data_IF_109823754537
#
_entry.id   IF_109823754537
#
_cell.length_a   1.000
_cell.length_b   1.000
_cell.length_c   1.000
_cell.angle_alpha   90.00
_cell.angle_beta   90.00
_cell.angle_gamma   90.00
#
_symmetry.space_group_name_H-M   'P 1'
#
loop_
_entity.id
_entity.type
_entity.pdbx_description
1 polymer ?
#
# COMPACT_ATOMS: atom_id res chain seq x y z
N UNK A 1 29.21 45.15 38.73
CA UNK A 1 29.37 44.16 39.21
C UNK A 1 27.89 43.01 39.36
N UNK A 2 27.15 43.70 39.62
CA UNK A 2 25.50 43.11 39.84
C UNK A 2 24.69 43.20 38.44
N UNK A 3 24.61 43.84 37.48
CA UNK A 3 24.36 44.11 36.22
C UNK A 3 25.06 43.41 35.58
N UNK A 4 25.99 42.81 35.47
CA UNK A 4 26.89 41.75 34.72
C UNK A 4 25.96 40.25 35.19
N UNK A 5 26.00 40.02 36.09
CA UNK A 5 25.55 38.89 36.65
C UNK A 5 23.43 38.42 36.17
N UNK A 6 23.63 39.75 36.64
CA UNK A 6 21.90 40.03 36.01
C UNK A 6 21.45 39.21 34.73
N UNK A 7 22.23 40.23 34.09
CA UNK A 7 22.42 39.58 32.30
C UNK A 7 22.78 38.37 31.95
N UNK A 8 23.94 37.81 32.76
CA UNK A 8 24.35 36.44 32.43
C UNK A 8 23.21 35.40 32.71
N UNK A 9 22.44 35.91 33.85
CA UNK A 9 21.23 34.63 34.34
C UNK A 9 20.21 35.07 34.02
N UNK A 10 19.65 36.10 33.08
CA UNK A 10 18.55 36.65 32.22
C UNK A 10 19.42 35.84 30.98
N UNK A 11 20.05 35.89 30.18
CA UNK A 11 20.97 35.41 29.03
C UNK A 11 20.43 33.76 29.16
N UNK A 12 21.18 32.46 30.53
CA UNK A 12 20.70 31.84 30.53
C UNK A 12 19.06 30.95 31.10
N UNK A 13 18.45 31.65 31.45
CA UNK A 13 17.43 31.58 31.56
C UNK A 13 16.53 31.74 30.17
N UNK A 14 16.47 32.55 29.37
CA UNK A 14 16.20 32.88 28.16
C UNK A 14 16.69 31.90 27.01
N UNK A 15 17.84 30.89 27.06
CA UNK A 15 18.51 30.00 26.50
C UNK A 15 18.12 28.85 27.06
N UNK A 16 17.52 28.70 28.52
CA UNK A 16 16.67 27.35 28.76
C UNK A 16 15.15 27.35 28.40
N UNK A 17 14.55 28.38 28.39
CA UNK A 17 13.24 28.29 27.51
C UNK A 17 13.25 28.42 26.14
N UNK A 18 14.32 28.74 25.81
CA UNK A 18 13.92 28.56 23.87
C UNK A 18 14.57 26.99 23.66
N UNK A 19 15.45 26.59 24.08
CA UNK A 19 16.13 25.01 24.17
C UNK A 19 14.37 24.42 24.49
N UNK A 20 13.77 24.94 25.89
CA UNK A 20 12.60 24.03 26.41
C UNK A 20 11.81 24.16 25.15
N UNK A 21 10.94 25.40 24.47
CA UNK A 21 9.89 25.70 23.72
C UNK A 21 10.37 24.91 22.34
N UNK A 22 11.84 25.13 21.92
CA UNK A 22 12.62 24.45 20.83
C UNK A 22 12.34 22.21 20.88
N UNK A 23 12.31 22.07 22.30
CA UNK A 23 12.15 20.63 22.30
C UNK A 23 10.69 20.46 21.99
N UNK A 24 10.25 21.06 22.86
CA UNK A 24 8.58 20.96 23.27
C UNK A 24 7.33 20.65 21.47
N UNK A 25 8.21 21.75 21.31
CA UNK A 25 7.76 22.41 19.87
C UNK A 25 7.93 21.08 18.10
N UNK A 26 9.05 20.47 19.03
CA UNK A 26 9.66 19.79 17.94
C UNK A 26 9.11 18.21 18.29
N UNK A 27 8.92 17.59 19.27
CA UNK A 27 8.20 16.54 19.92
C UNK A 27 6.62 16.54 19.49
N UNK A 28 6.16 17.76 19.64
CA UNK A 28 5.02 18.39 19.23
C UNK A 28 4.19 17.49 18.14
N UNK A 29 5.19 18.31 17.09
CA UNK A 29 5.08 18.18 15.57
C UNK A 29 4.92 16.80 15.03
N UNK A 30 6.54 16.12 15.44
CA UNK A 30 7.01 14.97 15.15
C UNK A 30 5.46 13.74 15.85
N UNK A 31 5.37 14.06 17.46
CA UNK A 31 3.77 13.34 17.35
C UNK A 31 2.78 13.39 16.63
N UNK A 32 2.79 14.37 15.79
CA UNK A 32 1.46 14.83 15.29
C UNK A 32 1.21 14.30 13.92
N UNK A 33 3.16 14.34 13.41
CA UNK A 33 3.16 13.72 12.39
C UNK A 33 3.37 11.99 12.46
N UNK A 34 3.63 11.55 13.56
CA UNK A 34 3.40 9.97 13.31
C UNK A 34 1.83 9.48 14.11
N UNK A 35 1.11 10.25 14.64
CA UNK A 35 -0.06 9.97 14.70
C UNK A 35 -1.11 9.81 13.60
N UNK A 36 -0.94 11.14 12.22
CA UNK A 36 -1.46 10.79 11.00
C UNK A 36 -0.73 10.01 10.12
N UNK A 37 0.51 9.12 10.10
CA UNK A 37 1.06 8.06 9.59
C UNK A 37 0.37 7.46 9.88
N UNK A 38 0.41 6.53 11.41
CA UNK A 38 -0.63 5.53 11.91
C UNK A 38 -1.84 5.87 11.66
N UNK A 39 -2.65 6.73 11.66
CA UNK A 39 -3.78 6.55 11.10
C UNK A 39 -4.31 6.75 9.88
N UNK A 40 -3.41 6.87 8.72
CA UNK A 40 -3.58 6.73 6.95
C UNK A 40 -3.16 5.08 7.44
N UNK A 41 -2.30 4.26 7.92
CA UNK A 41 -2.23 2.93 7.50
C UNK A 41 -3.18 2.43 8.05
N UNK A 42 -3.51 2.84 9.79
CA UNK A 42 -4.33 2.25 10.21
C UNK A 42 -3.46 1.00 11.48
N UNK A 43 -2.57 1.65 11.10
CA UNK A 43 -1.25 1.08 12.71
C UNK A 43 -1.00 1.97 13.80
N UNK A 44 -1.84 1.96 14.67
CA UNK A 44 -1.80 2.64 16.24
C UNK A 44 -0.61 2.23 16.94
N UNK A 45 0.09 2.06 17.95
CA UNK A 45 1.51 2.01 18.30
C UNK A 45 0.76 0.74 19.40
N UNK A 46 1.39 -0.25 19.37
CA UNK A 46 1.58 -1.78 19.73
C UNK A 46 0.19 -2.28 18.84
N UNK A 47 -0.25 -2.19 17.64
CA UNK A 47 -1.20 -2.77 17.02
C UNK A 47 -0.27 -3.97 16.04
N UNK A 48 -0.65 -4.94 16.13
CA UNK A 48 -0.26 -6.46 15.04
C UNK A 48 -1.06 -6.28 13.81
N UNK A 49 -0.25 -6.00 12.97
CA UNK A 49 -0.67 -6.35 11.29
C UNK A 49 -0.29 -7.43 10.21
N UNK A 50 -1.08 -7.98 9.48
CA UNK A 50 -1.21 -8.88 8.52
C UNK A 50 -0.14 -8.83 7.49
N UNK A 51 1.16 -9.02 7.29
CA UNK A 51 1.47 -8.91 5.59
C UNK A 51 1.36 -10.57 5.23
N UNK A 52 0.59 -10.32 4.16
CA UNK A 52 -0.04 -11.47 3.14
C UNK A 52 1.17 -11.25 2.03
N UNK A 53 1.98 -12.92 2.26
CA UNK A 53 2.08 -13.04 0.61
C UNK A 53 2.40 -13.80 -0.29
N UNK A 54 2.48 -14.01 -1.79
CA UNK A 54 2.61 -15.10 -2.27
C UNK A 54 3.08 -16.44 -1.81
N UNK A 55 2.46 -17.56 -2.10
CA UNK A 55 3.42 -18.83 -2.42
C UNK A 55 3.41 -19.18 -3.63
N UNK A 56 5.18 -19.86 -3.98
CA UNK A 56 5.03 -20.39 -4.90
C UNK A 56 4.34 -21.71 -5.19
N UNK A 57 4.05 -22.63 -6.56
CA UNK A 57 3.22 -23.17 -6.71
C UNK A 57 4.14 -24.73 -6.21
N UNK A 58 5.20 -24.92 -6.10
CA UNK A 58 6.13 -26.09 -6.15
C UNK A 58 6.84 -26.57 -4.89
N UNK A 59 6.49 -25.40 -4.22
CA UNK A 59 7.44 -26.31 -2.70
C UNK A 59 6.55 -25.31 -1.06
N UNK A 60 6.53 -26.67 -0.09
CA UNK A 60 6.18 -26.46 0.83
C UNK A 60 6.80 -25.65 1.35
N UNK A 61 7.58 -24.80 1.13
CA UNK A 61 8.69 -23.61 2.03
C UNK A 61 7.92 -22.44 1.19
N UNK A 62 8.08 -21.30 2.46
CA UNK A 62 8.02 -20.07 1.54
C UNK A 62 8.82 -19.54 0.76
N UNK A 63 8.80 -19.93 -0.63
CA UNK A 63 9.57 -19.66 -1.93
C UNK A 63 8.65 -18.01 -2.63
N UNK A 64 9.45 -17.20 -1.60
CA UNK A 64 9.00 -15.79 -2.07
C UNK A 64 9.80 -14.99 -2.75
N UNK A 65 9.45 -14.45 -3.87
CA UNK A 65 10.08 -13.89 -5.24
C UNK A 65 11.06 -13.02 -4.80
N UNK A 66 12.43 -12.36 -4.62
CA UNK A 66 13.64 -11.60 -4.89
C UNK A 66 12.52 -10.17 -4.27
N UNK A 67 11.98 -9.86 -5.30
CA UNK A 67 11.61 -8.69 -5.13
C UNK A 67 9.92 -8.48 -4.34
N UNK A 68 9.37 -9.28 -3.87
CA UNK A 68 7.83 -9.45 -2.94
C UNK A 68 8.84 -9.87 -1.27
N UNK A 69 10.50 -10.08 -1.19
CA UNK A 69 11.12 -9.51 -0.20
C UNK A 69 11.46 -8.44 0.20
N UNK A 70 11.82 -7.48 -1.18
CA UNK A 70 12.28 -6.59 -1.08
C UNK A 70 11.30 -5.14 -0.37
N UNK A 71 9.76 -5.78 -1.02
CA UNK A 71 8.64 -4.97 -0.67
C UNK A 71 7.98 -5.35 0.70
N UNK A 72 8.43 -6.33 1.37
CA UNK A 72 8.18 -6.97 2.67
C UNK A 72 9.42 -6.18 4.15
N UNK A 73 10.49 -5.81 2.96
CA UNK A 73 11.29 -5.08 4.23
C UNK A 73 11.06 -3.69 4.45
N UNK A 74 10.33 -3.52 2.92
CA UNK A 74 9.94 -1.89 2.95
C UNK A 74 9.00 -2.09 3.93
N UNK A 75 8.32 -2.36 4.03
CA UNK A 75 6.64 -2.30 4.72
C UNK A 75 7.00 -2.83 6.27
N UNK A 76 8.28 -3.99 6.51
CA UNK A 76 8.27 -3.84 7.90
C UNK A 76 8.69 -2.83 8.30
N UNK A 77 9.90 -2.34 7.90
CA UNK A 77 10.59 -0.77 7.86
C UNK A 77 9.25 0.19 8.05
N UNK A 78 8.12 0.33 7.45
CA UNK A 78 7.05 1.63 7.66
C UNK A 78 6.05 1.38 8.58
N UNK A 79 6.15 -0.18 8.85
CA UNK A 79 4.94 -0.61 10.53
C UNK A 79 5.70 -0.40 11.56
N UNK A 80 7.45 -0.81 11.68
CA UNK A 80 7.78 -0.75 13.06
C UNK A 80 7.99 1.04 13.04
N UNK A 81 8.19 1.98 11.94
CA UNK A 81 8.21 3.46 12.16
C UNK A 81 6.91 4.01 12.92
N UNK A 82 5.60 2.52 12.59
CA UNK A 82 4.57 3.24 13.11
C UNK A 82 4.65 3.26 14.72
N UNK A 83 5.47 1.87 15.01
CA UNK A 83 5.32 1.49 16.61
C UNK A 83 4.63 0.02 16.52
N UNK A 84 4.41 -0.40 15.50
CA UNK A 84 3.44 -2.00 15.20
C UNK A 84 4.38 -2.93 14.79
N UNK A 85 3.69 -4.37 15.42
CA UNK A 85 3.67 -5.61 14.92
C UNK A 85 3.73 -5.96 13.74
N UNK A 86 4.53 -6.47 13.06
CA UNK A 86 3.68 -7.59 11.49
C UNK A 86 4.02 -9.13 11.62
N UNK A 87 2.89 -9.75 11.40
CA UNK A 87 2.55 -10.99 11.01
C UNK A 87 3.10 -11.35 9.59
N UNK A 88 4.10 -12.07 9.24
CA UNK A 88 3.65 -12.74 8.21
C UNK A 88 2.87 -14.08 7.82
N UNK A 89 1.94 -13.91 6.68
CA UNK A 89 1.20 -14.85 6.94
C UNK A 89 1.00 -15.63 5.53
N UNK A 90 0.97 -16.92 4.99
CA UNK A 90 0.63 -17.48 3.75
C UNK A 90 -0.77 -17.54 3.85
N UNK A 91 -1.48 -17.47 2.40
CA UNK A 91 -2.86 -17.16 2.00
C UNK A 91 -3.50 -18.45 3.08
N UNK A 92 -2.79 -19.29 3.24
CA UNK A 92 -3.92 -20.31 4.03
C UNK A 92 -4.01 -20.41 5.26
N UNK A 93 -3.37 -19.62 5.73
CA UNK A 93 -2.92 -19.27 7.60
C UNK A 93 -4.11 -18.26 7.76
N UNK A 94 -4.60 -17.29 7.09
CA UNK A 94 -4.97 -15.86 7.01
C UNK A 94 -6.58 -16.34 6.99
N UNK A 95 -7.21 -16.91 8.21
CA UNK A 95 -8.31 -16.99 9.19
C UNK A 95 -8.98 -15.75 9.91
N UNK A 96 -8.32 -14.72 9.74
CA UNK A 96 -8.72 -13.85 10.38
C UNK A 96 -9.81 -13.23 9.59
N UNK A 97 -11.03 -12.40 10.02
CA UNK A 97 -12.09 -11.36 9.73
C UNK A 97 -11.10 -10.53 9.17
N UNK A 98 -11.96 -9.69 7.80
CA UNK A 98 -11.67 -8.58 7.53
C UNK A 98 -11.82 -7.50 8.12
N UNK A 99 -11.31 -6.18 8.31
CA UNK A 99 -11.06 -4.95 8.93
C UNK A 99 -10.32 -5.21 10.28
N UNK A 100 -10.52 -6.43 11.26
CA UNK A 100 -10.23 -6.51 12.84
C UNK A 100 -8.28 -5.98 12.87
N UNK A 101 -7.79 -5.99 11.98
CA UNK A 101 -6.44 -5.41 11.64
C UNK A 101 -5.83 -4.88 10.11
N UNK A 102 -5.20 -4.45 10.19
CA UNK A 102 -4.44 -3.84 8.76
C UNK A 102 -3.83 -5.00 8.14
N UNK A 103 -4.11 -5.28 6.92
CA UNK A 103 -3.73 -6.34 5.80
C UNK A 103 -2.70 -5.34 4.56
N UNK A 104 -1.27 -5.89 4.49
CA UNK A 104 -1.07 -5.81 3.36
C UNK A 104 -0.88 -6.81 3.07
N UNK A 105 -1.62 -6.80 1.70
CA UNK A 105 -1.52 -7.94 0.42
C UNK A 105 -0.68 -7.98 -0.70
N UNK A 106 0.27 -8.74 -0.74
CA UNK A 106 1.37 -8.45 -1.86
C UNK A 106 1.51 -9.56 -3.01
N UNK A 107 1.02 -9.40 -3.97
CA UNK A 107 1.03 -10.63 -5.62
C UNK A 107 -0.20 -10.34 -6.28
N UNK A 108 -0.26 -10.81 -7.31
CA UNK A 108 -1.25 -11.51 -7.72
C UNK A 108 -2.51 -12.37 -7.29
N UNK A 109 -3.31 -12.20 -8.09
CA UNK A 109 -4.37 -13.06 -7.73
C UNK A 109 -4.43 -14.63 -8.10
N UNK A 110 -3.47 -14.55 -8.53
CA UNK A 110 -3.15 -16.09 -9.38
C UNK A 110 -2.43 -16.72 -8.15
N UNK A 111 -1.75 -16.27 -7.33
CA UNK A 111 -0.74 -16.50 -6.37
C UNK A 111 -1.14 -16.66 -5.16
N UNK A 112 -2.61 -15.72 -4.96
CA UNK A 112 -2.39 -14.89 -3.60
C UNK A 112 -4.00 -15.42 -3.24
N UNK A 113 -4.40 -16.55 -3.12
CA UNK A 113 -6.00 -16.30 -2.66
C UNK A 113 -6.74 -15.52 -2.19
N UNK A 114 -5.68 -14.43 -0.77
CA UNK A 114 -6.41 -13.44 -0.25
C UNK A 114 -6.25 -11.90 -0.80
N UNK A 115 -5.59 -12.17 -1.86
CA UNK A 115 -5.57 -11.01 -3.38
C UNK A 115 -6.59 -11.05 -3.70
N UNK A 116 -6.85 -12.48 -4.47
CA UNK A 116 -8.31 -12.62 -4.80
C UNK A 116 -10.13 -12.47 -4.59
N UNK A 117 -9.61 -12.86 -3.13
CA UNK A 117 -11.07 -12.70 -2.36
C UNK A 117 -11.10 -11.16 -2.23
N UNK A 118 -9.90 -10.32 -1.88
CA UNK A 118 -10.45 -8.90 -1.64
C UNK A 118 -10.77 -8.51 -3.03
N UNK A 119 -10.27 -8.80 -4.09
CA UNK A 119 -10.69 -8.20 -5.24
C UNK A 119 -12.13 -8.75 -5.70
N UNK A 120 -12.42 -9.73 -5.83
CA UNK A 120 -13.62 -9.87 -6.00
C UNK A 120 -14.63 -9.50 -5.12
N UNK A 121 -14.65 -9.18 -3.95
CA UNK A 121 -15.71 -9.04 -2.68
C UNK A 121 -15.75 -6.98 -2.71
N UNK A 122 -14.53 -6.47 -3.39
CA UNK A 122 -14.29 -4.75 -3.04
C UNK A 122 -14.08 -4.04 -4.22
N UNK A 123 -13.75 -4.91 -5.43
CA UNK A 123 -13.41 -4.47 -6.88
C UNK A 123 -13.90 -5.32 -7.64
N UNK A 124 -15.27 -4.81 -7.70
CA UNK A 124 -15.82 -5.60 -8.99
C UNK A 124 -15.98 -4.87 -10.75
N UNK A 125 -15.48 -3.97 -10.54
CA UNK A 125 -14.76 -3.22 -11.54
C UNK A 125 -13.39 -3.75 -12.15
N UNK A 126 -12.68 -4.46 -11.39
CA UNK A 126 -11.85 -5.36 -11.69
C UNK A 126 -11.64 -6.85 -12.27
N UNK A 127 -11.23 -7.12 -13.08
CA UNK A 127 -10.99 -8.52 -13.86
C UNK A 127 -9.39 -8.43 -14.06
N UNK A 128 -8.40 -9.27 -13.83
CA UNK A 128 -7.48 -9.83 -14.41
C UNK A 128 -7.12 -11.00 -14.63
N UNK A 129 -6.40 -11.35 -15.64
CA UNK A 129 -6.04 -12.48 -16.63
C UNK A 129 -5.52 -13.40 -16.02
N UNK A 130 -5.60 -14.36 -15.58
CA UNK A 130 -4.92 -15.50 -14.42
C UNK A 130 -4.74 -16.81 -14.99
N UNK A 131 -5.25 -16.48 -16.63
CA UNK A 131 -4.93 -17.85 -16.98
C UNK A 131 -3.94 -18.23 -17.37
N UNK A 132 -3.82 -19.61 -17.26
CA UNK A 132 -2.42 -20.55 -17.30
C UNK A 132 -1.83 -20.50 -18.98
N UNK A 133 -2.50 -20.08 -19.78
CA UNK A 133 -2.09 -20.22 -21.40
C UNK A 133 -0.94 -18.81 -21.92
N UNK A 134 -0.24 -19.11 -22.18
CA UNK A 134 0.85 -17.80 -22.52
C UNK A 134 -0.21 -17.11 -23.84
N UNK A 135 0.05 -15.78 -23.56
CA UNK A 135 -0.61 -14.81 -24.41
C UNK A 135 -0.34 -13.71 -23.88
N UNK A 136 -0.94 -12.60 -24.98
CA UNK A 136 -0.39 -10.73 -24.76
C UNK A 136 -1.63 -10.70 -24.18
N UNK A 137 -2.73 -11.49 -23.00
CA UNK A 137 -3.77 -10.78 -22.06
C UNK A 137 -3.23 -11.38 -20.83
N UNK A 138 -2.23 -12.17 -20.87
CA UNK A 138 -1.67 -12.96 -19.60
C UNK A 138 -1.48 -11.86 -18.05
N UNK A 139 -1.92 -11.85 -17.77
CA UNK A 139 -1.55 -10.67 -16.14
C UNK A 139 -2.79 -9.30 -16.62
N UNK A 140 -3.06 -9.66 -17.57
CA UNK A 140 -3.71 -7.71 -18.40
C UNK A 140 -4.81 -7.46 -17.19
N UNK A 141 -4.85 -6.58 -16.92
CA UNK A 141 -5.97 -5.74 -16.06
C UNK A 141 -6.95 -5.08 -17.17
N UNK A 142 -8.16 -5.49 -16.58
CA UNK A 142 -9.54 -4.78 -17.02
C UNK A 142 -9.63 -4.03 -15.97
N UNK A 143 -10.36 -2.61 -16.18
CA UNK A 143 -11.12 -1.66 -14.95
C UNK A 143 -12.32 -1.02 -16.18
N UNK A 144 -13.14 -1.26 -15.21
CA UNK A 144 -14.26 -0.92 -15.92
C UNK A 144 -14.39 -1.30 -17.34
N UNK A 145 -14.03 -0.54 -18.78
CA UNK A 145 -13.96 -0.85 -20.51
C UNK A 145 -12.54 -0.68 -20.68
N UNK A 146 -11.97 -0.13 -19.47
CA UNK A 146 -9.90 0.11 -20.09
C UNK A 146 -9.23 -1.10 -19.71
N UNK A 147 -9.07 -1.40 -20.85
CA UNK A 147 -8.02 -2.62 -20.82
C UNK A 147 -6.15 -2.19 -20.76
N UNK A 148 -5.41 -2.93 -20.21
CA UNK A 148 -4.17 -2.52 -19.76
C UNK A 148 -3.17 -4.06 -19.94
N UNK A 149 -2.57 -4.51 -21.24
CA UNK A 149 -1.61 -4.96 -21.30
C UNK A 149 -0.33 -4.72 -20.96
N UNK A 150 0.09 -5.50 -20.32
CA UNK A 150 1.86 -5.75 -20.15
C UNK A 150 2.81 -5.92 -21.04
N UNK A 151 3.94 -5.15 -21.19
CA UNK A 151 5.38 -5.62 -22.07
C UNK A 151 6.01 -5.32 -21.04
N UNK A 152 6.48 -6.96 -20.85
CA UNK A 152 7.38 -7.07 -19.47
C UNK A 152 8.70 -6.40 -20.20
N UNK A 153 9.50 -5.75 -19.09
CA UNK A 153 10.42 -4.95 -18.32
C UNK A 153 10.12 -3.75 -19.40
N UNK A 154 9.09 -3.37 -20.04
CA UNK A 154 9.54 -2.12 -20.96
C UNK A 154 8.29 -1.08 -20.46
N UNK A 155 6.72 -1.76 -20.14
CA UNK A 155 5.45 -1.03 -19.53
C UNK A 155 4.70 -2.25 -18.44
N UNK A 156 4.56 -1.68 -17.48
CA UNK A 156 4.27 -2.85 -16.84
C UNK A 156 3.09 -2.00 -16.04
N UNK A 157 2.07 -2.72 -15.52
CA UNK A 157 0.84 -2.25 -14.48
C UNK A 157 0.83 -2.40 -13.14
N UNK A 158 0.63 -1.88 -12.13
CA UNK A 158 0.16 -2.40 -10.67
C UNK A 158 -0.62 -1.61 -10.30
N UNK A 159 -2.10 -2.51 -9.39
CA UNK A 159 -2.67 -1.88 -8.91
C UNK A 159 -2.38 -1.51 -7.38
N UNK A 160 -2.07 -0.23 -6.71
CA UNK A 160 -2.23 0.28 -5.86
C UNK A 160 -3.68 0.51 -4.93
N UNK A 161 -4.08 -0.50 -3.63
CA UNK A 161 -5.17 -0.23 -3.14
C UNK A 161 -5.13 0.30 -1.61
N UNK A 162 -6.16 1.22 -1.10
CA UNK A 162 -5.89 1.45 0.44
C UNK A 162 -7.34 0.64 0.57
N UNK A 163 -8.54 -0.10 0.85
CA UNK A 163 -9.58 -0.59 0.85
C UNK A 163 -9.90 -0.92 2.57
N UNK A 164 -11.30 -0.71 2.55
CA UNK A 164 -12.00 -0.30 4.19
C UNK A 164 -13.57 -0.25 4.30
N UNK A 165 -13.47 -1.40 4.90
CA UNK A 165 -14.83 -2.35 5.28
C UNK A 165 -16.50 -1.69 5.25
N UNK A 166 -16.35 -0.58 4.65
CA UNK A 166 -17.44 0.06 5.00
C UNK A 166 -17.71 1.15 5.86
N UNK A 167 -18.54 1.88 6.40
CA UNK A 167 -18.64 2.91 7.40
C UNK A 167 -18.84 2.84 8.86
N UNK A 168 -17.86 1.83 9.25
CA UNK A 168 -17.52 1.32 10.56
C UNK A 168 -16.23 2.07 11.26
N UNK A 169 -16.49 2.71 11.76
CA UNK A 169 -15.74 3.70 12.31
C UNK A 169 -14.21 3.37 12.63
N UNK A 170 -13.98 1.65 12.87
CA UNK A 170 -13.04 1.19 13.36
C UNK A 170 -12.43 0.26 12.46
N UNK A 171 -13.03 0.20 11.31
CA UNK A 171 -12.26 -1.27 10.36
C UNK A 171 -10.85 -0.54 9.63
N UNK A 172 -10.29 -1.17 10.02
CA UNK A 172 -8.41 -1.44 9.83
C UNK A 172 -8.60 -1.43 8.00
N UNK A 173 -7.64 -0.87 7.34
CA UNK A 173 -7.49 -1.12 5.72
C UNK A 173 -6.66 -2.09 5.42
N UNK A 174 -7.47 -2.26 4.37
CA UNK A 174 -6.34 -3.73 3.48
C UNK A 174 -5.53 -2.58 2.26
N UNK A 175 -4.86 -3.15 2.16
CA UNK A 175 -3.78 -2.76 1.17
C UNK A 175 -3.42 -3.43 0.51
N UNK A 176 -3.64 -3.25 -0.81
CA UNK A 176 -3.10 -4.56 -1.93
C UNK A 176 -2.50 -3.74 -2.91
N UNK A 177 -0.85 -4.68 -2.87
CA UNK A 177 -0.12 -4.51 -4.24
C UNK A 177 0.06 -5.81 -4.66
N UNK A 178 -1.33 -5.07 -6.32
CA UNK A 178 -1.24 -6.38 -7.20
C UNK A 178 -0.32 -5.48 -8.64
N UNK A 179 0.92 -6.30 -8.57
CA UNK A 179 1.26 -6.32 -10.30
C UNK A 179 1.39 -7.08 -10.66
N UNK A 180 1.57 -6.73 -12.00
CA UNK A 180 2.02 -8.11 -12.83
C UNK A 180 2.69 -8.92 -13.47
N UNK A 181 4.39 -8.33 -12.43
CA UNK A 181 4.81 -8.82 -11.80
C UNK A 181 5.35 -8.43 -10.35
N UNK A 182 6.21 -9.49 -9.70
CA UNK A 182 6.79 -9.16 -8.38
C UNK A 182 7.56 -7.89 -8.32
N UNK A 183 8.29 -7.51 -9.41
CA UNK A 183 9.07 -5.82 -9.29
C UNK A 183 7.99 -4.71 -9.16
N UNK A 184 6.99 -4.88 -10.02
CA UNK A 184 5.72 -4.43 -9.76
C UNK A 184 4.99 -4.39 -8.17
N UNK A 185 5.24 -5.14 -7.98
CA UNK A 185 5.07 -5.28 -6.01
C UNK A 185 5.90 -4.25 -5.41
N UNK A 186 6.89 -4.30 -5.48
CA UNK A 186 8.04 -3.78 -4.80
C UNK A 186 8.09 -1.95 -5.17
N UNK A 187 7.54 -1.92 -6.66
CA UNK A 187 7.24 -0.68 -6.89
C UNK A 187 5.91 0.36 -6.45
N UNK A 188 5.39 -0.22 -6.25
CA UNK A 188 3.90 0.02 -5.70
C UNK A 188 4.29 0.22 -3.94
N UNK A 189 5.20 -0.55 -3.11
CA UNK A 189 5.71 -0.61 -2.33
C UNK A 189 6.30 1.06 -1.93
N UNK A 190 7.29 1.37 -3.06
CA UNK A 190 8.11 2.33 -2.80
C UNK A 190 7.34 3.55 -2.88
N UNK A 191 6.34 3.28 -4.01
CA UNK A 191 5.49 4.43 -4.31
C UNK A 191 4.60 4.57 -2.92
N UNK A 192 3.79 3.95 -2.49
CA UNK A 192 2.99 4.27 -1.42
C UNK A 192 3.92 4.99 -0.14
N UNK A 193 4.31 4.27 0.09
CA UNK A 193 5.89 5.19 0.98
C UNK A 193 6.02 6.34 1.07
N UNK A 194 6.71 6.86 -0.13
CA UNK A 194 7.00 7.71 -0.56
C UNK A 194 5.80 9.40 -0.90
N UNK A 195 4.56 8.46 -1.15
CA UNK A 195 3.66 9.26 -1.38
C UNK A 195 2.45 9.48 -0.57
N UNK A 196 2.69 8.87 0.81
CA UNK A 196 1.69 8.25 1.79
C UNK A 196 0.98 10.16 2.39
N UNK A 197 1.60 10.70 2.39
CA UNK A 197 1.26 12.16 2.92
C UNK A 197 0.10 12.85 2.15
N UNK A 198 0.34 13.04 0.73
CA UNK A 198 -0.01 12.87 -0.83
C UNK A 198 -1.36 12.71 -0.89
N UNK A 199 -1.26 11.12 -0.59
CA UNK A 199 -2.22 10.18 -0.43
C UNK A 199 -4.10 10.42 0.46
N UNK A 200 -2.90 11.00 1.35
CA UNK A 200 -3.50 10.82 2.82
C UNK A 200 -4.44 12.32 2.69
N UNK A 201 -3.63 13.06 2.12
CA UNK A 201 -4.29 14.69 1.93
C UNK A 201 -5.15 14.40 0.60
N UNK A 202 -5.82 13.54 -0.22
CA UNK A 202 -6.14 13.45 -1.30
C UNK A 202 -7.31 12.66 -1.05
N UNK A 203 -6.96 11.68 -0.48
CA UNK A 203 -8.17 10.49 -0.18
C UNK A 203 -8.53 10.56 1.19
N UNK A 204 -7.98 11.16 2.50
CA UNK A 204 -8.29 11.30 3.91
C UNK A 204 -7.94 9.76 4.17
N UNK A 205 -9.01 9.39 4.83
CA UNK A 205 -9.11 7.70 5.45
C UNK A 205 -9.97 6.96 4.29
N UNK A 206 -10.24 7.65 3.39
CA UNK A 206 -11.21 6.52 2.68
C UNK A 206 -10.42 5.36 1.61
N UNK A 207 -11.68 4.94 1.09
CA UNK A 207 -11.12 3.94 -0.04
C UNK A 207 -10.44 3.97 -1.05
N UNK A 208 -8.69 4.33 -1.86
CA UNK A 208 -8.94 4.46 -3.14
C UNK A 208 -7.97 3.00 -3.78
N UNK A 209 -8.00 3.06 -4.98
CA UNK A 209 -7.68 2.65 -6.38
C UNK A 209 -6.54 3.24 -6.75
N UNK A 210 -5.71 3.03 -7.08
CA UNK A 210 -4.62 3.47 -8.41
C UNK A 210 -4.04 3.13 -9.27
N UNK A 211 -4.07 2.66 -10.55
CA UNK A 211 -3.25 2.31 -11.62
C UNK A 211 -2.30 3.04 -11.75
N UNK A 212 -1.33 2.18 -11.27
CA UNK A 212 0.31 2.81 -11.58
C UNK A 212 1.01 2.01 -12.75
N UNK A 213 1.54 2.82 -13.44
CA UNK A 213 2.67 1.90 -14.58
C UNK A 213 3.79 2.50 -14.29
N UNK A 214 4.67 0.70 -14.30
CA UNK A 214 6.17 1.00 -14.23
C UNK A 214 6.72 0.83 -15.62
N UNK A 215 7.87 1.88 -15.85
CA UNK A 215 8.46 2.32 -16.86
C UNK A 215 9.93 1.47 -16.84
N UNK A 216 9.82 1.05 -17.72
CA UNK A 216 11.76 0.00 -18.09
C UNK A 216 11.60 -0.83 -16.88
N UNK A 217 11.32 -1.24 -16.39
CA UNK A 217 11.97 -2.21 -14.94
C UNK A 217 12.79 -2.87 -15.58
N UNK A 218 13.17 -3.32 -16.47
CA UNK A 218 14.41 -4.33 -17.24
C UNK A 218 15.70 -3.19 -16.45
N UNK A 219 15.65 -1.78 -16.58
CA UNK A 219 16.78 -0.83 -17.06
C UNK A 219 16.62 -0.29 -15.52
N UNK A 220 15.78 0.34 -15.17
CA UNK A 220 15.54 1.36 -13.70
C UNK A 220 15.04 0.71 -12.49
N UNK A 221 14.29 -0.85 -12.43
CA UNK A 221 14.12 -1.77 -11.88
C UNK A 221 12.88 -1.15 -11.03
N UNK A 222 12.20 -1.02 -9.94
CA UNK A 222 10.85 -0.61 -9.31
C UNK A 222 10.69 0.89 -8.96
N UNK A 223 12.00 1.98 -9.85
CA UNK A 223 11.89 3.37 -8.92
C UNK A 223 11.09 3.61 -10.07
N UNK A 224 11.20 3.40 -11.14
CA UNK A 224 10.33 4.86 -12.30
C UNK A 224 8.62 4.02 -12.26
N UNK A 225 8.31 5.55 -11.80
CA UNK A 225 6.35 4.69 -11.47
C UNK A 225 5.90 6.02 -11.68
N UNK A 226 4.71 6.26 -12.73
CA UNK A 226 4.09 7.19 -13.10
C UNK A 226 2.23 6.57 -12.53
N UNK A 227 1.89 7.38 -12.16
CA UNK A 227 0.39 7.31 -12.09
C UNK A 227 -0.42 7.27 -12.78
N UNK A 228 -1.09 6.73 -13.40
CA UNK A 228 -1.58 6.29 -15.04
C UNK A 228 -3.04 7.02 -14.38
N UNK A 229 -3.85 6.65 -13.46
CA UNK A 229 -5.18 7.18 -13.38
C UNK A 229 -5.41 6.59 -11.87
N UNK A 230 -6.64 7.13 -11.25
CA UNK A 230 -7.21 7.05 -9.49
C UNK A 230 -8.75 6.41 -10.60
N UNK A 231 -8.53 4.85 -10.40
CA UNK A 231 -9.49 4.39 -10.88
C UNK A 231 -10.53 3.86 -10.13
N UNK A 232 -10.74 4.73 -8.46
CA UNK A 232 -11.29 3.79 -7.49
C UNK A 232 -12.69 3.47 -7.98
N UNK A 233 -13.62 4.85 -8.46
CA UNK A 233 -14.74 4.61 -9.14
C UNK A 233 -15.20 3.06 -10.21
N UNK A 234 -14.03 3.79 -11.02
CA UNK A 234 -14.47 2.40 -11.99
C UNK A 234 -14.07 0.99 -11.73
N UNK A 235 -12.86 0.68 -10.81
CA UNK A 235 -13.04 -0.14 -9.88
C UNK A 235 -14.07 -1.36 -8.73
N UNK A 236 -14.55 0.16 -8.15
CA UNK A 236 -16.02 -0.12 -7.40
C UNK A 236 -16.95 -0.83 -7.93
N UNK A 237 -16.88 0.11 -9.30
CA UNK A 237 -18.37 0.13 -9.98
C UNK A 237 -18.36 -1.73 -10.58
N UNK A 238 -19.26 -2.11 -10.81
CA UNK A 238 -19.40 -3.51 -11.33
C UNK A 238 -19.26 -3.25 -12.77
N UNK A 239 -18.78 -4.26 -13.29
CA UNK A 239 -17.80 -4.27 -14.89
C UNK A 239 -19.08 -4.39 -15.53
N UNK A 240 -19.41 -3.36 -16.96
CA UNK A 240 -20.26 -3.12 -17.73
C UNK A 240 -20.71 -4.83 -18.22
N UNK A 241 -21.95 -5.42 -17.88
CA UNK A 241 -22.40 -6.26 -19.36
C UNK A 241 -22.32 -6.31 -20.42
N UNK A 242 -21.48 -7.17 -21.04
CA UNK A 242 -20.79 -7.37 -22.69
C UNK A 242 -22.24 -7.84 -22.89
N UNK A 243 -23.60 -7.22 -23.08
CA UNK A 243 -24.71 -7.39 -23.52
C UNK A 243 -24.26 -8.57 -24.77
N UNK A 244 -24.26 -9.57 -24.93
CA UNK A 244 -24.22 -10.75 -26.07
C UNK A 244 -24.73 -10.71 -26.81
N UNK A 245 -25.16 -9.69 -27.79
CA UNK A 245 -25.64 -9.94 -29.24
C UNK A 245 -26.18 -10.73 -29.61
N UNK A 246 -26.66 -11.82 -29.51
CA UNK A 246 -27.37 -12.67 -30.16
C UNK A 246 -27.62 -12.30 -31.22
N UNK A 247 -27.10 -12.61 -32.63
CA UNK A 247 -27.68 -12.41 -33.69
C UNK A 247 -28.55 -13.39 -34.08
N UNK A 248 -29.69 -13.13 -34.03
CA UNK A 248 -30.94 -13.81 -34.42
C UNK A 248 -31.19 -14.05 -36.24
#
# INVERSE_FOLDING_TARGET
MNDDVRNIVLGVVAAGLSAALGWLTRTYLWKRRLRRKQAFFGLPENSECLLVVNRDAGSPDLAVHRHDVFALLELAALIKDCGAGAEVVTQDAARQGFGERTEFCVGGPGSNRRMAAHIQAMLPGVRINTDREPGPDRLAFQIGSEHHRMEPGVTEYVLLARLTAGRRREARPVFLFCGQRAINNQAATRYLVRNHERLARKHGYDSFVLLLKVINSQVYGPDVVELVADVTRAAQAPLPDTTIVTAT
#
